data_IF_668210465238
#
_entry.id   IF_668210465238
#
_cell.length_a   1.000
_cell.length_b   1.000
_cell.length_c   1.000
_cell.angle_alpha   90.00
_cell.angle_beta   90.00
_cell.angle_gamma   90.00
#
_symmetry.space_group_name_H-M   'P 1'
#
loop_
_entity.id
_entity.type
_entity.pdbx_description
1 polymer ?
#
# COMPACT_ATOMS: atom_id res chain seq x y z
N UNK A 1 -16.60 7.76 7.35
CA UNK A 1 -16.80 6.79 8.92
C UNK A 1 -15.32 7.42 9.70
N UNK A 2 -14.25 7.36 9.64
CA UNK A 2 -13.11 8.09 10.48
C UNK A 2 -14.05 9.47 11.39
N UNK A 3 -14.06 10.42 10.12
CA UNK A 3 -14.42 11.72 10.94
C UNK A 3 -15.92 11.62 12.58
N UNK A 4 -16.76 11.09 11.79
CA UNK A 4 -17.68 10.71 12.96
C UNK A 4 -17.36 10.07 14.39
N UNK A 5 -15.99 9.31 14.50
CA UNK A 5 -15.20 8.85 15.87
C UNK A 5 -14.91 9.53 17.05
N UNK A 6 -14.31 10.72 16.05
CA UNK A 6 -14.24 11.69 17.64
C UNK A 6 -14.93 12.63 17.47
N UNK A 7 -16.22 12.29 16.86
CA UNK A 7 -17.29 13.22 17.32
C UNK A 7 -18.49 12.31 18.54
N UNK A 8 -18.09 10.73 18.31
CA UNK A 8 -19.04 10.16 19.26
C UNK A 8 -18.29 9.98 20.67
N UNK A 9 -16.76 10.33 20.59
CA UNK A 9 -15.97 10.09 21.83
C UNK A 9 -16.56 11.12 23.12
N UNK A 10 -16.93 12.01 22.27
CA UNK A 10 -16.89 13.58 22.97
C UNK A 10 -18.22 13.22 23.50
N UNK A 11 -19.34 12.72 23.26
CA UNK A 11 -20.42 12.53 23.85
C UNK A 11 -20.39 11.29 24.74
N UNK A 12 -19.79 10.17 24.49
CA UNK A 12 -19.40 9.11 25.25
C UNK A 12 -19.01 9.30 26.54
N UNK A 13 -20.23 9.49 28.28
CA UNK A 13 -19.93 9.69 29.05
C UNK A 13 -18.86 8.43 29.97
N UNK A 14 -18.70 9.22 31.15
CA UNK A 14 -17.55 7.82 32.44
C UNK A 14 -17.98 6.44 31.96
N UNK A 15 -18.95 6.07 32.02
CA UNK A 15 -19.29 5.03 32.22
C UNK A 15 -18.78 3.81 31.08
N UNK A 16 -18.75 4.00 29.83
CA UNK A 16 -18.54 3.85 28.71
C UNK A 16 -17.30 3.40 28.15
N UNK A 17 -16.19 4.28 28.85
CA UNK A 17 -14.70 4.40 28.74
C UNK A 17 -13.91 3.36 27.71
N UNK A 18 -14.36 2.11 28.34
CA UNK A 18 -13.75 0.82 27.54
C UNK A 18 -14.46 0.76 26.20
N UNK A 19 -15.73 0.98 26.23
CA UNK A 19 -16.65 0.58 25.17
C UNK A 19 -16.15 1.35 24.18
N UNK A 20 -16.18 2.57 24.63
CA UNK A 20 -15.44 3.76 23.58
C UNK A 20 -14.08 3.72 23.22
N UNK A 21 -13.06 3.24 24.13
CA UNK A 21 -11.69 2.67 23.30
C UNK A 21 -11.76 1.80 22.51
N UNK A 22 -12.21 0.72 22.64
CA UNK A 22 -12.95 -0.22 21.70
C UNK A 22 -13.12 0.11 20.62
N UNK A 23 -14.22 0.58 20.07
CA UNK A 23 -14.72 1.29 19.21
C UNK A 23 -14.06 2.15 18.90
N UNK A 24 -13.15 3.36 19.06
CA UNK A 24 -12.26 4.06 18.75
C UNK A 24 -10.95 3.22 17.80
N UNK A 25 -10.37 2.05 18.13
CA UNK A 25 -9.79 0.91 17.99
C UNK A 25 -9.87 0.69 17.49
N UNK A 26 -11.14 -0.01 17.12
CA UNK A 26 -11.49 -1.19 15.59
C UNK A 26 -11.97 -0.11 14.67
N UNK A 27 -12.37 1.22 14.77
CA UNK A 27 -12.51 2.16 13.81
C UNK A 27 -11.09 2.53 12.87
N UNK A 28 -9.78 2.61 13.67
CA UNK A 28 -8.66 2.76 13.25
C UNK A 28 -8.26 1.56 12.73
N UNK A 29 -8.40 0.28 12.87
CA UNK A 29 -8.03 -0.76 12.31
C UNK A 29 -9.21 -1.02 10.95
N UNK A 30 -9.91 -0.40 10.61
CA UNK A 30 -10.74 -0.40 9.43
C UNK A 30 -10.00 0.28 8.42
N UNK A 31 -9.38 1.62 9.09
CA UNK A 31 -8.92 2.84 8.62
C UNK A 31 -7.87 2.31 7.88
N UNK A 32 -6.96 1.38 8.74
CA UNK A 32 -5.57 0.52 8.49
C UNK A 32 -5.70 -0.38 6.98
N UNK A 33 -6.76 -1.14 7.22
CA UNK A 33 -7.60 -1.59 6.20
C UNK A 33 -7.64 -1.15 4.88
N UNK A 34 -8.50 0.02 4.79
CA UNK A 34 -8.65 0.40 3.32
C UNK A 34 -7.34 1.23 3.14
N UNK A 35 -6.76 1.75 3.98
CA UNK A 35 -5.52 2.38 3.33
C UNK A 35 -4.53 1.16 2.63
N UNK A 36 -4.04 -0.16 2.94
CA UNK A 36 -3.32 -0.64 2.40
C UNK A 36 -3.87 -1.66 1.69
N UNK A 37 -5.20 -1.95 1.51
CA UNK A 37 -6.16 -2.39 0.84
C UNK A 37 -6.87 -1.79 -0.37
N UNK A 38 -7.13 -0.24 -0.34
CA UNK A 38 -6.71 0.37 -1.37
C UNK A 38 -5.92 1.41 -2.06
N UNK A 39 -5.72 2.10 -1.42
CA UNK A 39 -4.44 2.97 -1.89
C UNK A 39 -3.16 2.61 -2.06
N UNK A 40 -2.62 1.74 -1.04
CA UNK A 40 -1.07 1.00 -1.49
C UNK A 40 -1.33 0.38 -2.47
N UNK A 41 -2.28 -0.69 -3.17
CA UNK A 41 -1.78 -1.20 -4.42
C UNK A 41 -2.37 -0.72 -5.09
N UNK A 42 -3.28 0.33 -5.49
CA UNK A 42 -3.80 1.18 -6.40
C UNK A 42 -2.40 1.97 -6.74
N UNK A 43 -1.53 2.26 -6.41
CA UNK A 43 -0.43 3.57 -6.83
C UNK A 43 0.50 2.19 -6.75
N UNK A 44 0.54 0.84 -6.73
CA UNK A 44 1.60 -0.09 -7.40
C UNK A 44 1.14 -0.41 -9.16
N UNK A 45 -0.54 -0.32 -8.57
CA UNK A 45 -0.66 -1.20 -10.26
C UNK A 45 -1.04 0.20 -11.45
N UNK A 46 -0.93 1.67 -10.55
CA UNK A 46 -0.67 2.76 -11.40
C UNK A 46 0.27 3.00 -11.75
N UNK A 47 1.66 2.98 -11.24
CA UNK A 47 2.68 3.24 -11.85
C UNK A 47 3.88 2.39 -10.56
N UNK A 48 4.09 0.89 -11.60
CA UNK A 48 5.37 0.27 -11.49
C UNK A 48 6.49 0.63 -10.99
N UNK A 49 6.71 1.93 -11.62
CA UNK A 49 8.32 2.09 -12.10
C UNK A 49 8.25 3.27 -10.92
N UNK A 50 7.71 4.08 -10.37
CA UNK A 50 7.49 5.01 -9.49
C UNK A 50 7.02 4.73 -7.91
N UNK A 51 6.23 3.28 -7.62
CA UNK A 51 5.72 3.21 -6.40
C UNK A 51 6.65 3.46 -5.79
N UNK A 52 8.69 2.80 -5.52
CA UNK A 52 9.14 3.15 -4.28
C UNK A 52 9.36 4.18 -3.91
N UNK A 53 9.44 5.29 -5.30
CA UNK A 53 9.46 6.52 -4.37
C UNK A 53 8.82 7.40 -4.39
N UNK A 54 6.95 6.83 -4.53
CA UNK A 54 5.63 7.86 -4.22
C UNK A 54 5.46 7.36 -3.08
N UNK A 55 5.89 5.92 -2.44
CA UNK A 55 5.99 5.40 -1.14
C UNK A 55 6.82 6.04 0.29
N UNK A 56 7.60 6.72 -0.22
CA UNK A 56 8.79 7.15 0.26
C UNK A 56 8.53 8.54 0.83
N UNK A 57 8.22 9.22 -0.83
CA UNK A 57 7.31 10.55 -0.52
C UNK A 57 6.24 10.91 0.81
N UNK A 58 5.20 9.46 0.53
CA UNK A 58 4.22 9.51 1.41
C UNK A 58 4.60 9.07 2.64
N UNK A 59 5.58 8.35 3.08
CA UNK A 59 5.84 8.05 4.58
C UNK A 59 6.88 9.08 5.48
N UNK A 60 7.39 10.27 4.10
CA UNK A 60 7.95 11.30 4.55
C UNK A 60 6.80 12.46 5.24
N UNK A 61 5.89 12.26 4.02
CA UNK A 61 4.84 13.12 4.43
C UNK A 61 3.54 12.58 5.84
N UNK A 62 3.93 11.27 6.22
CA UNK A 62 3.35 11.03 6.73
C UNK A 62 4.28 10.99 8.58
N UNK A 63 5.82 10.94 8.52
CA UNK A 63 6.41 11.66 9.52
C UNK A 63 6.51 12.55 10.21
N UNK A 64 6.41 13.64 8.99
CA UNK A 64 5.75 15.08 9.39
C UNK A 64 4.54 15.21 10.22
N UNK A 65 4.02 14.40 9.55
CA UNK A 65 2.02 14.55 10.91
C UNK A 65 2.59 14.20 11.69
N UNK A 66 2.89 13.25 11.95
CA UNK A 66 3.62 12.39 13.18
C UNK A 66 4.79 13.28 14.18
N UNK A 67 5.13 13.97 13.62
CA UNK A 67 5.37 15.23 14.77
C UNK A 67 5.21 16.55 15.21
N UNK A 68 4.05 16.73 13.79
CA UNK A 68 2.97 17.95 14.02
C UNK A 68 2.11 17.63 15.57
N UNK A 69 1.86 16.70 15.12
CA UNK A 69 0.40 16.30 16.22
C UNK A 69 0.44 16.39 17.51
N UNK A 70 1.66 15.86 18.25
CA UNK A 70 1.75 15.97 19.25
C UNK A 70 2.74 17.25 19.72
N UNK A 71 2.68 18.08 19.37
CA UNK A 71 3.32 19.18 19.19
C UNK A 71 2.16 20.51 19.25
N UNK A 72 0.72 19.85 18.18
CA UNK A 72 -0.28 20.74 18.42
C UNK A 72 -0.85 20.67 19.30
N UNK A 73 -0.83 19.15 19.61
CA UNK A 73 -1.78 18.52 21.24
C UNK A 73 -1.14 19.23 22.43
N UNK A 74 0.11 19.52 22.90
CA UNK A 74 0.49 20.17 23.51
C UNK A 74 0.42 21.52 23.79
N UNK A 75 0.34 22.22 23.09
CA UNK A 75 -0.01 23.70 22.65
C UNK A 75 -1.58 23.38 23.06
N UNK A 76 -2.72 22.79 22.63
CA UNK A 76 -4.21 23.26 22.98
C UNK A 76 -4.18 22.61 24.49
N UNK A 77 -3.17 21.59 25.56
CA UNK A 77 -4.22 21.03 26.21
C UNK A 77 -2.94 21.36 27.38
N UNK A 78 -2.90 22.83 27.81
CA UNK A 78 -1.62 22.81 29.15
C UNK A 78 -2.32 22.47 30.25
N UNK A 79 -3.43 22.40 30.98
CA UNK A 79 -4.09 21.99 31.51
C UNK A 79 -4.51 20.58 32.14
N UNK A 80 -4.77 19.57 31.05
CA UNK A 80 -5.23 18.50 30.58
C UNK A 80 -6.79 18.50 30.63
N UNK A 81 -7.59 19.67 30.55
CA UNK A 81 -9.20 19.66 31.02
C UNK A 81 -9.77 19.30 30.06
N UNK A 82 -11.19 18.25 30.71
CA UNK A 82 -12.12 17.85 29.46
C UNK A 82 -12.28 18.46 27.99
N UNK A 83 -12.86 19.86 28.36
CA UNK A 83 -13.07 20.75 27.53
C UNK A 83 -12.15 20.91 26.58
N UNK A 84 -10.86 20.70 26.98
CA UNK A 84 -9.31 21.31 26.21
C UNK A 84 -9.16 19.95 24.99
N UNK A 85 -10.04 19.03 25.52
CA UNK A 85 -9.41 17.90 24.87
C UNK A 85 -10.18 17.56 23.93
N UNK A 86 -11.63 17.87 24.21
CA UNK A 86 -13.02 18.46 23.33
C UNK A 86 -12.25 18.81 22.34
N UNK A 87 -11.74 19.79 22.65
CA UNK A 87 -11.42 21.01 21.19
C UNK A 87 -10.48 20.24 20.13
N UNK A 88 -9.59 19.52 20.53
CA UNK A 88 -8.64 18.54 20.40
C UNK A 88 -9.49 17.62 19.10
N UNK A 89 -10.45 16.86 19.54
CA UNK A 89 -11.09 16.06 18.98
C UNK A 89 -11.10 16.60 18.09
N UNK A 90 -12.55 17.79 18.61
CA UNK A 90 -12.93 18.51 16.83
C UNK A 90 -12.35 18.94 16.14
N UNK A 91 -11.03 19.89 16.47
CA UNK A 91 -9.65 19.76 15.31
C UNK A 91 -9.57 19.24 14.37
N UNK A 92 -9.17 17.51 14.91
CA UNK A 92 -8.94 16.57 14.47
C UNK A 92 -10.12 16.21 13.39
N UNK A 93 -11.31 15.88 13.85
CA UNK A 93 -12.81 15.63 13.04
C UNK A 93 -12.65 16.70 11.58
N UNK A 94 -12.34 18.16 11.95
CA UNK A 94 -12.43 18.91 10.77
C UNK A 94 -11.46 18.49 9.96
N UNK A 95 -10.08 18.87 10.54
CA UNK A 95 -9.37 18.12 9.52
C UNK A 95 -9.70 16.97 8.16
N UNK A 96 -10.00 15.93 9.50
CA UNK A 96 -10.67 14.79 8.20
C UNK A 96 -11.46 14.75 7.41
N UNK A 97 -13.00 16.18 8.08
CA UNK A 97 -13.70 16.95 6.69
C UNK A 97 -13.17 17.34 5.76
N UNK A 98 -11.74 18.06 6.14
CA UNK A 98 -11.37 19.21 5.25
C UNK A 98 -10.79 18.08 3.86
N UNK A 99 -9.81 17.50 4.41
CA UNK A 99 -9.05 16.13 3.36
C UNK A 99 -10.12 15.39 2.19
N UNK A 100 -11.25 14.97 3.24
CA UNK A 100 -12.68 14.66 2.23
C UNK A 100 -12.85 15.54 1.32
N UNK A 101 -13.12 16.34 1.66
CA UNK A 101 -13.73 17.84 0.89
C UNK A 101 -12.97 17.70 -0.82
N UNK A 102 -11.36 18.24 -0.10
CA UNK A 102 -10.66 18.21 -1.28
C UNK A 102 -10.07 17.38 -1.98
N UNK A 103 -10.10 15.96 -1.89
CA UNK A 103 -10.38 14.89 -1.91
C UNK A 103 -11.78 14.87 -2.92
N UNK A 104 -12.80 14.71 -2.55
CA UNK A 104 -13.96 14.87 -3.85
C UNK A 104 -13.92 16.01 -4.69
N UNK A 105 -13.01 17.13 -4.33
CA UNK A 105 -13.21 18.19 -5.21
C UNK A 105 -12.08 17.64 -6.57
N UNK A 106 -10.91 17.51 -6.05
CA UNK A 106 -10.09 17.64 -6.76
C UNK A 106 -9.41 15.76 -7.24
N UNK A 107 -10.16 15.19 -6.62
CA UNK A 107 -10.09 13.46 -6.79
C UNK A 107 -10.80 12.97 -7.81
N UNK A 108 -9.22 12.41 -8.80
CA UNK A 108 -9.35 11.69 -9.69
C UNK A 108 -9.20 10.81 -9.75
N UNK A 109 -9.63 9.35 -10.28
CA UNK A 109 -9.34 7.90 -10.18
C UNK A 109 -9.18 7.31 -11.86
N UNK A 110 -8.52 8.08 -12.59
CA UNK A 110 -8.17 7.77 -14.19
C UNK A 110 -7.05 7.58 -14.05
N UNK A 111 -6.64 6.35 -15.12
CA UNK A 111 -4.58 6.16 -14.91
C UNK A 111 -4.66 7.15 -15.77
N UNK A 112 -3.54 7.59 -15.14
CA UNK A 112 -2.37 8.61 -15.75
C UNK A 112 -1.47 8.31 -17.04
N UNK A 113 -1.63 8.72 -18.01
CA UNK A 113 -1.05 8.24 -19.56
C UNK A 113 0.80 8.47 -19.02
N UNK A 114 1.18 9.17 -18.07
CA UNK A 114 2.36 9.20 -18.20
C UNK A 114 3.58 7.95 -16.95
N UNK A 115 2.27 7.05 -17.03
CA UNK A 115 2.66 6.11 -16.12
C UNK A 115 3.13 4.69 -17.33
N UNK A 116 1.89 4.78 -18.54
CA UNK A 116 1.99 3.43 -19.86
C UNK A 116 3.73 4.17 -19.87
N UNK A 117 4.66 3.39 -19.48
CA UNK A 117 5.86 2.62 -20.57
C UNK A 117 6.94 3.69 -21.34
N UNK A 118 6.71 4.92 -21.12
CA UNK A 118 7.83 5.56 -22.07
C UNK A 118 8.86 6.30 -20.84
N UNK A 119 8.79 5.68 -19.58
CA UNK A 119 9.94 6.86 -18.84
C UNK A 119 11.02 5.80 -18.88
N UNK A 120 12.36 5.97 -18.73
CA UNK A 120 13.72 5.51 -19.62
C UNK A 120 14.04 5.09 -17.53
N UNK A 121 13.65 4.88 -16.47
CA UNK A 121 14.75 3.90 -15.55
C UNK A 121 13.70 2.64 -15.16
N UNK A 122 13.34 1.97 -16.25
CA UNK A 122 13.27 0.34 -16.32
C UNK A 122 13.87 -0.31 -16.53
N UNK A 123 15.09 0.18 -17.96
CA UNK A 123 16.39 -0.88 -18.23
C UNK A 123 16.94 -2.01 -16.94
N UNK A 124 17.01 -1.65 -15.80
CA UNK A 124 17.41 -2.56 -15.03
C UNK A 124 16.37 -3.67 -14.40
N UNK A 125 14.89 -3.77 -14.73
CA UNK A 125 14.37 -4.78 -14.49
C UNK A 125 14.48 -5.50 -15.72
N UNK A 126 13.74 -4.80 -16.98
CA UNK A 126 13.37 -5.58 -18.66
C UNK A 126 14.73 -6.25 -18.84
N UNK A 127 15.87 -6.09 -18.11
CA UNK A 127 17.30 -6.43 -18.61
C UNK A 127 17.29 -8.15 -18.41
N UNK A 128 16.76 -8.00 -16.76
CA UNK A 128 16.90 -9.44 -16.04
C UNK A 128 15.88 -10.63 -16.17
N UNK A 129 14.27 -9.66 -16.41
CA UNK A 129 13.19 -10.77 -17.08
C UNK A 129 13.75 -11.10 -18.20
N UNK A 130 14.37 -10.54 -19.00
CA UNK A 130 14.54 -11.27 -20.34
C UNK A 130 15.22 -11.76 -19.93
N UNK A 131 16.74 -11.81 -19.94
CA UNK A 131 17.58 -12.76 -19.13
C UNK A 131 17.04 -13.90 -18.22
N UNK A 132 15.92 -13.77 -17.73
CA UNK A 132 15.24 -14.88 -17.13
C UNK A 132 14.48 -15.60 -18.17
N UNK A 133 14.16 -15.53 -19.06
CA UNK A 133 13.34 -15.80 -19.86
C UNK A 133 13.98 -16.49 -20.63
N UNK A 134 15.36 -15.81 -20.87
CA UNK A 134 16.47 -16.44 -22.34
C UNK A 134 17.14 -17.37 -21.40
N UNK A 135 17.58 -17.91 -19.64
CA UNK A 135 17.98 -18.84 -19.42
C UNK A 135 17.45 -20.06 -19.46
N UNK A 136 16.33 -20.20 -18.75
CA UNK A 136 14.77 -20.40 -18.42
C UNK A 136 14.89 -21.30 -20.20
N UNK A 137 14.30 -20.54 -21.16
CA UNK A 137 14.40 -21.57 -22.55
C UNK A 137 15.72 -22.14 -22.67
N UNK A 138 17.05 -21.67 -22.35
CA UNK A 138 18.28 -22.40 -22.99
C UNK A 138 17.93 -23.71 -21.92
N UNK A 139 17.74 -23.53 -20.57
CA UNK A 139 17.97 -24.65 -19.69
C UNK A 139 16.85 -25.72 -20.68
N UNK A 140 15.40 -25.12 -20.66
CA UNK A 140 14.47 -25.87 -20.83
C UNK A 140 15.06 -27.05 -22.80
N UNK A 141 15.45 -25.90 -23.38
CA UNK A 141 16.44 -26.78 -24.37
C UNK A 141 17.72 -28.19 -24.49
N UNK A 142 18.47 -27.50 -23.37
CA UNK A 142 18.86 -28.16 -22.99
C UNK A 142 19.08 -29.76 -22.55
N UNK A 143 17.41 -29.83 -21.39
CA UNK A 143 16.65 -30.62 -21.08
C UNK A 143 16.29 -31.73 -22.29
N UNK A 144 15.61 -30.99 -23.08
CA UNK A 144 14.93 -31.52 -24.21
C UNK A 144 15.69 -32.24 -25.11
N UNK A 145 17.22 -31.33 -25.53
CA UNK A 145 17.99 -32.12 -26.72
C UNK A 145 18.99 -33.55 -25.65
N UNK A 146 19.33 -33.75 -24.24
CA UNK A 146 19.38 -35.06 -23.48
C UNK A 146 18.62 -36.01 -23.39
N UNK A 147 16.80 -35.95 -22.81
CA UNK A 147 15.86 -37.07 -23.71
C UNK A 147 15.38 -37.38 -24.89
N UNK A 148 15.89 -36.26 -26.00
CA UNK A 148 16.35 -36.78 -27.34
C UNK A 148 17.14 -38.03 -27.54
N UNK A 149 18.39 -37.47 -27.13
CA UNK A 149 19.84 -38.67 -27.46
C UNK A 149 19.07 -39.55 -26.46
N UNK A 150 18.71 -40.01 -25.09
CA UNK A 150 18.10 -40.93 -24.22
C UNK A 150 17.41 -41.95 -25.05
N UNK A 151 16.23 -41.21 -25.86
CA UNK A 151 15.09 -41.77 -26.28
C UNK A 151 16.16 -42.64 -27.77
N UNK A 152 16.71 -42.16 -28.42
CA UNK A 152 17.41 -42.35 -29.33
C UNK A 152 18.13 -43.66 -28.97
N UNK A 153 19.35 -43.53 -28.17
CA UNK A 153 20.02 -45.01 -27.56
C UNK A 153 18.83 -45.76 -27.38
N UNK A 154 17.83 -45.47 -26.46
CA UNK A 154 16.67 -47.15 -26.30
C UNK A 154 16.63 -47.60 -27.14
N UNK A 155 16.24 -46.68 -28.10
CA UNK A 155 14.98 -47.13 -29.33
C UNK A 155 16.11 -48.09 -30.08
N UNK A 156 17.75 -47.76 -30.04
CA UNK A 156 18.92 -48.58 -30.76
C UNK A 156 19.01 -50.22 -30.13
N UNK A 157 19.02 -50.26 -28.53
CA UNK A 157 18.68 -51.30 -27.99
C UNK A 157 17.46 -52.31 -27.73
N UNK A 158 16.42 -51.42 -28.44
CA UNK A 158 15.00 -52.08 -28.43
C UNK A 158 15.25 -52.37 -29.77
N UNK A 159 15.89 -52.57 -30.83
CA UNK A 159 16.05 -53.16 -31.59
C UNK A 159 16.33 -54.78 -32.28
N UNK A 160 14.89 -55.13 -32.88
CA UNK A 160 15.23 -56.74 -32.62
C UNK A 160 16.45 -57.29 -33.60
N UNK A 161 17.29 -58.08 -33.03
CA UNK A 161 18.27 -58.95 -33.77
C UNK A 161 18.00 -60.08 -34.69
N UNK A 162 18.31 -59.66 -35.57
CA UNK A 162 17.99 -60.92 -36.92
C UNK A 162 18.51 -61.61 -36.92
#
# INVERSE_FOLDING_TARGET
MAALVPVIVVEADCEWRWWAGALISMAEVGNCIAFVGGSFYLAVDLAPAFAATLFGLSNFSMAINGFIAPMAVALLTPNGTRHEWRLVFWSAAALNVLGIIIFILWGSAETLPWATLDSPSSDCKRENATGQKTIDRKFTMKIHRKLKGKKRQNNDKNAPEQ
#
